data_IF_076468235114
#
_entry.id   IF_076468235114
#
_cell.length_a   1.000
_cell.length_b   1.000
_cell.length_c   1.000
_cell.angle_alpha   90.00
_cell.angle_beta   90.00
_cell.angle_gamma   90.00
#
_symmetry.space_group_name_H-M   'P 1'
#
loop_
_entity.id
_entity.type
_entity.pdbx_description
1 polymer ?
#
# COMPACT_ATOMS: atom_id res chain seq x y z
N UNK A 1 -33.57 -19.00 6.17
CA UNK A 1 -33.19 -17.43 6.41
C UNK A 1 -34.12 -16.65 6.85
N UNK A 2 -34.47 -16.42 7.85
CA UNK A 2 -35.36 -15.15 8.07
C UNK A 2 -35.17 -13.73 7.48
N UNK A 3 -36.13 -12.55 7.24
CA UNK A 3 -35.65 -11.60 6.97
C UNK A 3 -34.97 -10.62 7.97
N UNK A 4 -35.08 -10.73 8.95
CA UNK A 4 -34.47 -10.47 10.31
C UNK A 4 -32.72 -10.76 10.68
N UNK A 5 -32.59 -12.49 9.76
CA UNK A 5 -31.02 -12.92 10.17
C UNK A 5 -30.47 -12.15 9.16
N UNK A 6 -31.22 -11.75 7.54
CA UNK A 6 -30.56 -11.24 6.46
C UNK A 6 -30.39 -9.65 6.98
N UNK A 7 -30.80 -9.39 7.42
CA UNK A 7 -31.01 -7.62 7.99
C UNK A 7 -29.55 -7.48 9.26
N UNK A 8 -29.81 -8.72 9.88
CA UNK A 8 -28.67 -9.00 10.92
C UNK A 8 -26.98 -8.65 10.21
N UNK A 9 -26.82 -9.75 9.60
CA UNK A 9 -26.02 -10.11 8.18
C UNK A 9 -25.58 -9.00 7.79
N UNK A 10 -26.47 -7.95 7.10
CA UNK A 10 -25.97 -6.29 6.18
C UNK A 10 -25.82 -5.73 6.90
N UNK A 11 -26.09 -5.55 8.15
CA UNK A 11 -26.00 -4.40 9.34
C UNK A 11 -24.68 -5.42 9.87
N UNK A 12 -24.14 -5.78 10.20
CA UNK A 12 -22.67 -7.21 10.41
C UNK A 12 -21.61 -6.60 9.62
N UNK A 13 -21.92 -7.18 8.23
CA UNK A 13 -21.02 -6.07 6.72
C UNK A 13 -20.95 -5.09 6.82
N UNK A 14 -21.77 -4.72 6.94
CA UNK A 14 -21.52 -2.51 6.40
C UNK A 14 -20.64 -1.98 7.90
N UNK A 15 -20.76 -2.75 9.40
CA UNK A 15 -19.68 -2.58 10.63
C UNK A 15 -18.70 -2.86 9.85
N UNK A 16 -18.17 -3.88 9.11
CA UNK A 16 -17.32 -4.51 9.05
C UNK A 16 -15.98 -3.49 7.67
N UNK A 17 -16.97 -3.12 7.45
CA UNK A 17 -16.52 -2.51 5.81
C UNK A 17 -15.68 -1.15 6.88
N UNK A 18 -16.81 -0.29 7.91
CA UNK A 18 -16.87 0.53 8.24
C UNK A 18 -15.26 0.60 9.24
N UNK A 19 -15.03 -0.49 9.77
CA UNK A 19 -14.12 -0.46 10.64
C UNK A 19 -12.82 -0.64 9.92
N UNK A 20 -12.75 -1.20 8.97
CA UNK A 20 -11.66 -1.58 7.88
C UNK A 20 -11.09 -0.18 7.47
N UNK A 21 -12.15 1.03 6.60
CA UNK A 21 -12.04 1.86 6.57
C UNK A 21 -11.29 3.04 7.68
N UNK A 22 -11.71 2.85 8.81
CA UNK A 22 -11.36 3.69 9.89
C UNK A 22 -9.66 3.64 10.25
N UNK A 23 -9.51 1.92 10.10
CA UNK A 23 -8.12 1.29 10.40
C UNK A 23 -7.61 1.83 8.94
N UNK A 24 -8.05 2.23 8.15
CA UNK A 24 -7.17 2.78 6.77
C UNK A 24 -6.76 4.71 7.64
N UNK A 25 -7.75 4.96 8.00
CA UNK A 25 -7.64 6.74 8.18
C UNK A 25 -6.61 7.40 9.22
N UNK A 26 -6.94 6.30 10.49
CA UNK A 26 -6.43 6.14 11.86
C UNK A 26 -5.01 5.92 11.44
N UNK A 27 -4.31 4.93 10.34
CA UNK A 27 -2.71 4.61 10.21
C UNK A 27 -2.21 5.75 9.84
N UNK A 28 -3.53 6.04 8.21
CA UNK A 28 -2.67 7.29 7.77
C UNK A 28 -2.57 8.84 9.05
N UNK A 29 -2.82 8.90 9.82
CA UNK A 29 -2.79 10.08 10.60
C UNK A 29 -1.13 9.74 11.33
N UNK A 30 -1.93 8.61 11.89
CA UNK A 30 0.32 8.02 12.73
C UNK A 30 1.03 8.54 11.56
N UNK A 31 0.99 7.89 10.13
CA UNK A 31 1.79 7.74 9.59
C UNK A 31 2.36 9.21 8.96
N UNK A 32 1.52 9.93 9.01
CA UNK A 32 1.81 11.32 8.33
C UNK A 32 2.46 12.64 9.34
N UNK A 33 2.26 11.95 10.56
CA UNK A 33 2.71 12.79 11.75
C UNK A 33 4.45 11.89 12.18
N UNK A 34 4.77 10.60 11.33
CA UNK A 34 6.15 9.79 11.90
C UNK A 34 5.84 8.87 13.20
N UNK A 35 4.52 8.83 13.69
CA UNK A 35 4.08 8.28 14.60
C UNK A 35 3.88 6.51 14.30
N UNK A 36 4.29 6.18 13.57
CA UNK A 36 4.31 4.73 12.98
C UNK A 36 5.75 3.89 14.06
N UNK A 37 6.23 2.37 13.80
CA UNK A 37 6.86 2.20 14.49
C UNK A 37 8.62 2.62 14.33
N UNK A 38 7.99 3.59 12.74
CA UNK A 38 9.11 3.77 12.08
C UNK A 38 8.99 4.85 11.33
N UNK A 39 10.13 6.29 11.49
CA UNK A 39 9.43 7.67 10.72
C UNK A 39 10.19 7.07 9.17
N UNK A 40 9.33 7.19 7.99
CA UNK A 40 9.75 7.40 6.91
C UNK A 40 10.06 8.32 6.00
N UNK A 41 11.59 8.80 5.90
CA UNK A 41 11.89 10.01 5.31
C UNK A 41 12.11 11.60 6.38
N UNK A 42 11.52 12.62 6.15
CA UNK A 42 11.74 13.63 6.99
C UNK A 42 10.30 14.33 6.51
N UNK A 43 10.10 15.18 7.26
CA UNK A 43 8.55 15.46 7.54
C UNK A 43 8.22 16.34 5.87
N UNK A 44 7.18 15.86 5.49
CA UNK A 44 6.75 16.28 4.44
C UNK A 44 7.27 15.64 2.86
N UNK A 45 8.55 14.56 3.16
CA UNK A 45 8.71 14.29 1.65
C UNK A 45 7.70 12.86 1.64
N UNK A 46 7.92 12.52 0.19
CA UNK A 46 6.17 11.67 0.05
C UNK A 46 6.56 10.26 0.15
N UNK A 47 5.54 9.48 0.49
CA UNK A 47 5.44 8.01 0.85
C UNK A 47 4.53 7.31 -0.02
N UNK A 48 4.78 6.40 -0.35
CA UNK A 48 3.72 5.26 -0.76
C UNK A 48 3.70 4.96 0.53
N UNK A 49 2.14 4.50 1.31
CA UNK A 49 1.72 3.97 1.92
C UNK A 49 0.64 2.48 1.12
N UNK A 50 1.04 1.37 1.83
CA UNK A 50 -0.43 0.10 1.12
C UNK A 50 -0.50 -0.38 2.42
N UNK A 51 -1.74 -0.61 2.25
CA UNK A 51 -2.76 -1.54 3.83
C UNK A 51 -3.30 -2.75 3.01
N UNK A 52 -2.95 -4.23 3.62
CA UNK A 52 -4.23 -4.92 2.99
C UNK A 52 -4.66 -5.82 4.18
N UNK A 53 -5.99 -5.56 4.09
CA UNK A 53 -6.93 -6.05 5.38
C UNK A 53 -7.47 -7.11 5.07
N UNK A 54 -7.20 -8.23 5.60
CA UNK A 54 -7.95 -9.32 5.81
C UNK A 54 -9.56 -8.99 6.65
N UNK A 55 -10.51 -9.40 6.24
CA UNK A 55 -12.06 -9.21 6.71
C UNK A 55 -11.68 -9.68 7.76
N UNK A 56 -11.29 -10.61 7.75
CA UNK A 56 -10.95 -12.00 9.33
C UNK A 56 -10.21 -10.90 10.56
N UNK A 57 -9.50 -9.88 10.21
CA UNK A 57 -8.89 -9.29 11.22
C UNK A 57 -9.92 -8.54 12.14
N UNK A 58 -11.22 -8.33 11.97
CA UNK A 58 -11.98 -7.65 11.82
C UNK A 58 -13.69 -8.81 12.21
N UNK A 59 -13.51 -9.48 11.95
CA UNK A 59 -14.27 -11.03 12.34
C UNK A 59 -14.08 -11.80 12.66
N UNK A 60 -12.70 -12.00 12.78
CA UNK A 60 -12.53 -13.75 13.97
C UNK A 60 -11.49 -13.19 14.93
N UNK A 61 -10.52 -13.71 15.67
CA UNK A 61 -9.52 -13.47 16.34
C UNK A 61 -8.54 -14.25 15.69
N UNK A 62 -8.39 -13.94 14.89
CA UNK A 62 -6.52 -13.39 14.17
C UNK A 62 -5.79 -13.17 15.50
N UNK A 63 -4.63 -14.10 15.70
CA UNK A 63 -3.78 -13.74 16.35
C UNK A 63 -2.32 -14.26 16.34
N UNK A 64 -1.64 -13.35 15.29
CA UNK A 64 -0.38 -14.53 14.48
C UNK A 64 0.57 -14.15 15.78
N UNK A 65 1.18 -15.77 15.80
CA UNK A 65 2.80 -15.66 16.65
C UNK A 65 3.62 -15.23 15.77
N UNK A 66 4.77 -14.83 16.27
CA UNK A 66 6.35 -14.72 15.67
C UNK A 66 7.37 -15.34 16.33
N UNK A 67 7.04 -16.76 15.68
CA UNK A 67 8.51 -18.05 16.11
C UNK A 67 9.82 -17.24 15.98
N UNK A 68 10.63 -17.61 16.32
CA UNK A 68 11.97 -17.23 15.41
C UNK A 68 12.24 -17.88 14.70
N UNK A 69 11.73 -18.82 14.36
CA UNK A 69 12.32 -20.24 13.91
C UNK A 69 11.62 -20.28 12.07
N UNK A 70 11.10 -19.54 11.53
CA UNK A 70 10.95 -19.48 10.19
C UNK A 70 11.37 -18.58 9.36
N UNK A 71 13.01 -18.91 9.37
CA UNK A 71 13.72 -18.10 8.47
C UNK A 71 13.25 -17.41 7.03
N UNK A 72 12.90 -16.77 6.12
CA UNK A 72 12.61 -16.27 5.18
C UNK A 72 11.24 -15.49 5.11
N UNK A 73 11.62 -14.21 5.33
CA UNK A 73 11.29 -13.09 3.97
C UNK A 73 9.71 -12.03 4.09
N UNK A 74 9.16 -12.36 4.87
CA UNK A 74 7.83 -10.98 5.12
C UNK A 74 8.04 -10.51 6.73
N UNK A 75 7.54 -9.17 7.37
CA UNK A 75 7.92 -8.21 6.02
C UNK A 75 9.26 -8.11 5.29
N UNK A 76 8.33 -7.49 4.30
CA UNK A 76 9.60 -7.10 3.50
C UNK A 76 9.26 -5.95 3.02
N UNK A 77 10.41 -4.77 3.14
CA UNK A 77 10.08 -3.63 2.64
C UNK A 77 10.03 -2.88 1.40
N UNK A 78 9.12 -2.13 0.89
CA UNK A 78 8.92 -1.96 -0.63
C UNK A 78 10.37 -1.73 -1.52
N UNK A 79 10.65 -2.47 -2.24
CA UNK A 79 11.78 -1.94 -3.20
C UNK A 79 13.02 -1.94 -2.39
N UNK A 80 13.36 -2.87 -1.23
CA UNK A 80 14.36 -3.06 -0.72
C UNK A 80 15.21 -4.12 -1.13
N UNK A 81 16.51 -4.07 -0.95
CA UNK A 81 17.63 -4.95 -1.44
C UNK A 81 17.95 -5.93 -0.24
N UNK A 82 17.67 -5.47 1.25
CA UNK A 82 17.91 -5.51 2.16
C UNK A 82 17.21 -5.38 3.68
N UNK A 83 16.68 -5.81 4.44
CA UNK A 83 16.11 -5.63 5.94
C UNK A 83 16.30 -6.04 6.84
N UNK A 84 16.35 -5.33 7.85
CA UNK A 84 16.69 -5.44 8.87
C UNK A 84 14.82 -5.81 9.87
N UNK A 85 14.82 -6.79 10.60
CA UNK A 85 13.72 -7.34 11.26
C UNK A 85 13.73 -6.33 13.00
N UNK A 86 12.53 -6.18 12.94
CA UNK A 86 12.22 -5.64 14.76
C UNK A 86 10.78 -5.95 14.76
N UNK A 87 10.97 -6.47 15.96
CA UNK A 87 9.34 -6.58 16.86
C UNK A 87 8.96 -5.08 17.90
N UNK A 88 7.62 -5.08 17.16
CA UNK A 88 7.09 -3.84 18.21
C UNK A 88 5.81 -4.25 18.81
N UNK A 89 4.99 -3.48 19.66
CA UNK A 89 3.54 -4.04 20.50
C UNK A 89 2.83 -4.68 19.50
N UNK A 90 2.59 -3.54 17.96
CA UNK A 90 1.77 -4.45 17.14
C UNK A 90 1.71 -5.11 16.08
N UNK A 91 3.28 -5.66 15.85
CA UNK A 91 3.37 -6.28 14.99
C UNK A 91 4.83 -7.15 14.98
N UNK A 92 5.40 -7.58 13.55
CA UNK A 92 6.30 -7.79 13.40
C UNK A 92 6.67 -6.93 12.57
N UNK A 93 7.87 -6.32 12.35
CA UNK A 93 8.49 -4.76 11.12
C UNK A 93 9.68 -5.40 10.67
N UNK A 94 9.71 -4.86 9.98
CA UNK A 94 11.31 -5.07 9.29
C UNK A 94 11.76 -3.49 7.92
N UNK A 95 12.74 -3.32 8.34
CA UNK A 95 12.87 -1.87 7.64
C UNK A 95 14.02 -1.70 6.76
N UNK A 96 14.26 -0.89 5.88
CA UNK A 96 15.17 -0.95 5.05
C UNK A 96 15.80 0.37 5.23
N UNK A 97 17.25 0.94 5.21
CA UNK A 97 17.85 2.29 5.75
C UNK A 97 17.99 2.48 6.58
N UNK A 98 19.19 3.63 7.28
CA UNK A 98 19.82 3.64 8.48
C UNK A 98 19.16 4.79 9.86
N UNK A 99 18.25 3.58 10.07
CA UNK A 99 17.44 4.17 11.68
C UNK A 99 18.54 4.95 12.35
N UNK A 100 19.45 4.30 12.97
CA UNK A 100 20.29 4.72 13.77
C UNK A 100 20.86 5.82 13.17
N UNK A 101 21.39 5.96 12.41
CA UNK A 101 22.03 7.21 11.92
C UNK A 101 21.42 8.36 11.36
N UNK A 102 19.98 8.20 11.15
CA UNK A 102 19.28 9.47 10.86
C UNK A 102 17.72 9.70 11.05
N UNK A 103 17.79 8.73 12.42
CA UNK A 103 16.19 8.45 12.72
C UNK A 103 15.22 8.27 12.10
N UNK A 104 15.35 7.84 10.34
CA UNK A 104 14.09 7.44 10.03
C UNK A 104 14.70 6.83 8.66
N UNK A 105 13.82 5.76 7.97
CA UNK A 105 13.91 4.48 7.33
C UNK A 105 13.51 5.13 6.06
N UNK A 106 14.36 4.44 4.75
CA UNK A 106 13.59 4.34 3.42
C UNK A 106 11.97 3.72 3.13
N UNK A 107 12.17 2.50 3.74
CA UNK A 107 10.45 2.11 3.74
C UNK A 107 10.89 0.89 5.07
N UNK A 108 9.34 0.53 5.34
CA UNK A 108 9.30 -0.46 6.35
C UNK A 108 7.62 -1.45 6.10
N UNK A 109 8.15 -2.58 6.52
CA UNK A 109 6.24 -3.08 6.41
C UNK A 109 6.25 -3.66 7.83
N UNK A 110 4.88 -3.72 8.20
CA UNK A 110 4.50 -4.51 9.48
C UNK A 110 3.40 -5.13 8.86
N UNK A 111 3.53 -6.60 9.49
CA UNK A 111 2.76 -7.64 9.79
C UNK A 111 1.94 -7.87 11.12
N UNK A 112 0.96 -7.06 11.59
CA UNK A 112 -0.01 -7.12 12.53
C UNK A 112 -0.43 -8.48 13.10
N UNK A 113 -0.24 -8.28 14.22
CA UNK A 113 -1.11 -9.62 15.30
C UNK A 113 -2.18 -9.95 14.66
N UNK A 114 -2.98 -9.11 14.67
CA UNK A 114 -4.41 -9.36 13.94
C UNK A 114 -4.67 -10.04 12.38
N UNK A 115 -3.19 -9.24 11.85
CA UNK A 115 -3.32 -10.19 10.41
C UNK A 115 -2.89 -9.04 9.79
N UNK A 116 -3.28 -8.23 9.34
CA UNK A 116 -3.18 -6.86 8.82
C UNK A 116 -1.58 -7.00 8.23
N UNK A 117 -1.33 -6.18 6.86
CA UNK A 117 0.05 -5.82 6.36
C UNK A 117 -0.43 -4.22 6.00
N UNK A 118 1.29 -3.73 6.98
CA UNK A 118 1.21 -2.19 5.93
C UNK A 118 2.57 -2.50 5.67
N UNK A 119 2.90 -1.57 4.56
CA UNK A 119 4.05 -1.54 3.76
C UNK A 119 4.38 0.60 3.91
N UNK A 120 5.06 0.73 3.71
CA UNK A 120 5.30 2.22 3.77
C UNK A 120 6.64 2.32 2.87
N UNK A 121 6.54 3.28 2.32
CA UNK A 121 8.08 3.29 1.18
C UNK A 121 8.27 4.56 0.80
N UNK A 122 9.57 5.89 0.88
CA UNK A 122 9.85 7.28 0.96
C UNK A 122 9.69 7.45 -0.66
N UNK A 123 8.91 7.70 -1.58
CA UNK A 123 9.70 8.04 -2.71
C UNK A 123 10.27 8.90 -3.72
N UNK A 124 11.37 8.24 -4.42
CA UNK A 124 12.19 9.58 -4.99
C UNK A 124 11.16 10.59 -5.27
N UNK A 125 11.24 11.87 -5.13
CA UNK A 125 10.93 12.92 -5.54
C UNK A 125 12.48 13.45 -5.85
N UNK A 126 12.17 14.37 -7.66
CA UNK A 126 13.65 15.01 -8.26
C UNK A 126 13.44 15.46 -9.64
N UNK A 127 13.70 16.17 -9.87
CA UNK A 127 13.36 17.02 -11.49
C UNK A 127 14.85 17.88 -11.39
N UNK A 128 14.55 18.67 -12.67
CA UNK A 128 15.70 19.75 -12.99
C UNK A 128 14.70 21.06 -12.49
N UNK A 129 15.49 22.00 -12.46
CA UNK A 129 15.44 23.70 -12.08
C UNK A 129 14.38 23.31 -10.74
N UNK A 130 14.31 22.91 -9.91
CA UNK A 130 13.77 22.73 -8.79
C UNK A 130 11.97 21.86 -8.51
N UNK A 131 12.20 20.96 -9.68
CA UNK A 131 10.47 20.46 -9.79
C UNK A 131 10.86 19.64 -8.97
N UNK A 132 9.40 19.04 -8.61
CA UNK A 132 9.36 17.89 -7.88
C UNK A 132 8.09 16.73 -8.41
N UNK A 133 9.54 16.11 -9.21
CA UNK A 133 8.47 14.76 -10.36
C UNK A 133 8.53 13.66 -9.49
N UNK A 134 7.80 12.70 -9.83
CA UNK A 134 7.78 11.12 -8.94
C UNK A 134 7.95 10.30 -10.25
N UNK A 135 8.36 9.14 -10.35
CA UNK A 135 8.48 8.34 -11.36
C UNK A 135 7.03 6.92 -11.31
N UNK A 136 6.19 7.64 -11.62
CA UNK A 136 5.09 6.88 -11.16
C UNK A 136 4.85 5.31 -11.75
N UNK A 137 5.10 5.25 -12.91
CA UNK A 137 5.52 3.79 -13.75
C UNK A 137 6.33 2.94 -12.62
N UNK A 138 7.33 3.41 -11.56
CA UNK A 138 8.14 2.74 -10.76
C UNK A 138 7.19 2.16 -9.54
N UNK A 139 6.59 3.66 -9.24
CA UNK A 139 5.28 3.36 -8.12
C UNK A 139 4.64 1.84 -8.47
N UNK A 140 3.76 2.18 -9.24
CA UNK A 140 3.04 0.74 -10.06
C UNK A 140 3.53 -0.26 -10.12
N UNK A 141 5.09 -0.45 -10.52
CA UNK A 141 5.50 -2.16 -10.37
C UNK A 141 6.07 -1.91 -8.55
N UNK A 142 6.13 -1.06 -7.71
CA UNK A 142 6.22 -1.37 -6.55
C UNK A 142 5.27 -2.02 -5.50
N UNK A 143 3.99 -1.00 -5.82
CA UNK A 143 2.60 -1.75 -5.70
C UNK A 143 2.31 -3.21 -5.68
N UNK A 144 2.09 -3.40 -7.02
CA UNK A 144 1.65 -4.75 -7.99
C UNK A 144 3.01 -5.74 -7.10
N UNK A 145 4.62 -5.20 -6.91
CA UNK A 145 5.37 -6.26 -6.22
C UNK A 145 5.03 -6.40 -4.96
N UNK A 146 4.42 -5.44 -3.52
CA UNK A 146 4.29 -5.78 -3.12
C UNK A 146 2.76 -6.36 -3.03
N UNK A 147 1.77 -6.16 -3.47
CA UNK A 147 0.59 -6.66 -2.81
C UNK A 147 0.84 -8.21 -3.72
N UNK A 148 1.75 -8.92 -4.22
CA UNK A 148 1.94 -10.40 -4.50
C UNK A 148 2.68 -11.00 -3.05
N UNK A 149 3.80 -10.06 -3.10
CA UNK A 149 4.68 -10.71 -1.58
C UNK A 149 3.48 -10.73 -0.38
N UNK A 150 2.47 -9.79 0.13
CA UNK A 150 1.63 -10.01 0.84
C UNK A 150 0.80 -11.19 0.53
N UNK A 151 0.03 -11.05 -0.47
CA UNK A 151 -1.04 -12.37 -0.74
C UNK A 151 -0.26 -13.52 -0.78
N UNK A 152 1.08 -13.78 -1.23
CA UNK A 152 1.83 -14.99 -1.38
C UNK A 152 2.05 -15.05 0.46
N UNK A 153 2.18 -14.22 1.49
CA UNK A 153 2.55 -14.44 3.24
C UNK A 153 1.24 -14.77 3.80
N UNK A 154 -0.11 -14.24 3.23
CA UNK A 154 -1.08 -14.89 3.68
C UNK A 154 -1.79 -16.45 3.42
N UNK A 155 -1.29 -16.66 2.04
CA UNK A 155 -1.30 -17.32 1.70
C UNK A 155 -0.56 -19.33 2.21
N UNK A 156 0.45 -19.08 3.03
CA UNK A 156 1.68 -19.83 3.62
C UNK A 156 1.99 -19.38 5.10
N UNK A 157 0.54 -18.43 5.99
CA UNK A 157 -0.07 -18.16 6.87
C UNK A 157 -1.49 -18.54 6.97
N UNK A 158 -1.75 -19.13 6.22
CA UNK A 158 -3.17 -19.31 6.14
C UNK A 158 -4.43 -18.04 6.70
N UNK A 159 -3.96 -17.14 6.58
CA UNK A 159 -4.66 -16.13 6.53
C UNK A 159 -5.92 -15.82 5.68
N UNK A 160 -6.99 -15.99 5.82
CA UNK A 160 -7.79 -16.45 5.55
C UNK A 160 -8.42 -14.84 4.43
N UNK A 161 -9.08 -15.34 3.18
CA UNK A 161 -9.62 -14.09 2.38
C UNK A 161 -10.98 -13.72 2.80
N UNK A 162 -12.09 -12.81 2.32
CA UNK A 162 -11.70 -11.50 1.15
C UNK A 162 -10.40 -10.55 2.19
N UNK A 163 -9.77 -10.11 0.98
CA UNK A 163 -8.67 -8.65 1.70
C UNK A 163 -9.36 -7.84 0.98
N UNK A 164 -9.38 -6.58 1.59
CA UNK A 164 -9.42 -5.05 1.17
C UNK A 164 -7.86 -4.59 1.03
N UNK A 165 -7.72 -4.00 0.34
CA UNK A 165 -6.46 -3.10 -0.20
C UNK A 165 -6.84 -1.98 -0.60
N UNK A 166 -5.72 -0.98 0.33
CA UNK A 166 -5.36 0.24 0.32
C UNK A 166 -4.21 0.50 -0.39
N UNK A 167 -4.51 1.67 -1.02
CA UNK A 167 -3.34 2.40 -1.40
C UNK A 167 -3.42 3.82 -1.62
N UNK A 168 -2.25 4.74 -1.07
CA UNK A 168 -2.10 6.06 -0.79
C UNK A 168 -0.75 6.80 -0.97
N UNK A 169 -0.56 7.98 -1.38
CA UNK A 169 0.37 8.88 -1.67
C UNK A 169 0.14 9.74 -0.38
N UNK A 170 0.88 10.36 0.44
CA UNK A 170 1.37 11.34 1.28
C UNK A 170 2.69 11.81 0.97
N UNK A 171 2.41 13.45 1.46
CA UNK A 171 3.44 14.29 1.35
C UNK A 171 3.48 14.79 -0.26
N UNK A 172 2.24 14.45 -1.01
CA UNK A 172 2.51 14.73 -1.91
C UNK A 172 1.55 15.91 -2.79
N UNK A 173 1.54 17.19 -2.03
CA UNK A 173 1.32 18.47 -2.47
C UNK A 173 2.39 18.66 -3.16
N UNK A 174 2.32 19.94 -4.23
CA UNK A 174 3.22 19.80 -5.55
C UNK A 174 3.79 19.31 -6.49
N UNK A 175 4.04 18.23 -5.92
CA UNK A 175 4.39 16.85 -6.97
C UNK A 175 3.59 16.88 -7.91
N UNK A 176 4.21 16.25 -8.97
CA UNK A 176 3.64 16.26 -10.50
C UNK A 176 4.52 14.78 -11.19
N UNK A 177 3.87 13.99 -11.67
CA UNK A 177 4.19 12.88 -12.61
C UNK A 177 4.62 12.85 -14.11
N UNK A 178 5.05 13.47 -14.97
CA UNK A 178 5.24 13.50 -16.08
C UNK A 178 5.72 12.44 -16.82
N UNK A 179 4.71 11.73 -18.19
CA UNK A 179 4.91 10.86 -18.61
C UNK A 179 6.77 10.75 -19.71
N UNK A 180 6.95 12.01 -19.96
CA UNK A 180 7.80 12.24 -20.46
C UNK A 180 8.80 13.77 -20.05
N UNK A 181 9.56 13.65 -19.26
CA UNK A 181 10.26 14.93 -18.64
C UNK A 181 11.12 15.73 -20.05
N UNK A 182 11.74 15.15 -20.53
CA UNK A 182 12.11 15.36 -21.79
C UNK A 182 11.38 17.00 -23.22
N UNK A 183 9.77 16.51 -22.80
CA UNK A 183 9.16 17.09 -24.06
C UNK A 183 8.49 18.80 -23.36
N UNK A 184 8.92 18.74 -22.47
CA UNK A 184 8.60 20.04 -21.44
C UNK A 184 6.86 20.00 -21.10
N UNK A 185 6.48 19.10 -20.30
CA UNK A 185 5.54 18.22 -20.48
C UNK A 185 4.69 19.34 -19.62
N UNK A 186 3.34 19.46 -19.57
CA UNK A 186 2.91 20.29 -18.50
C UNK A 186 2.32 19.54 -17.71
N UNK A 187 3.15 20.40 -16.93
CA UNK A 187 3.20 19.58 -14.94
C UNK A 187 1.59 19.63 -14.41
N UNK A 188 0.87 18.85 -13.86
CA UNK A 188 -0.15 18.90 -13.05
C UNK A 188 0.47 18.64 -11.54
N UNK A 189 0.93 19.51 -11.04
CA UNK A 189 0.90 19.57 -9.47
C UNK A 189 -0.55 19.59 -9.16
N UNK A 190 0.17 17.94 -7.90
CA UNK A 190 -1.65 17.94 -7.57
C UNK A 190 -1.22 18.61 -6.44
N UNK A 191 -2.65 19.22 -5.95
CA UNK A 191 -2.93 20.13 -4.78
C UNK A 191 -3.26 19.74 -3.70
N UNK A 192 -3.56 18.58 -3.34
CA UNK A 192 -3.50 18.43 -2.02
C UNK A 192 -2.61 16.96 -1.45
N UNK A 193 -2.55 17.32 0.11
CA UNK A 193 -1.11 16.40 0.74
C UNK A 193 -1.39 15.37 0.83
N UNK A 194 -2.26 14.54 0.19
CA UNK A 194 -2.65 13.33 0.25
C UNK A 194 -3.53 12.53 -1.14
N UNK A 195 -3.26 11.61 -2.10
CA UNK A 195 -4.27 10.75 -2.62
C UNK A 195 -4.37 9.41 -2.26
N UNK A 196 -6.12 9.25 -1.99
CA UNK A 196 -6.48 8.15 -1.28
C UNK A 196 -7.06 7.39 -2.09
N UNK A 197 -6.64 6.34 -3.14
CA UNK A 197 -7.21 5.66 -4.34
C UNK A 197 -8.39 4.60 -3.66
N UNK A 198 -9.13 4.60 -4.43
CA UNK A 198 -10.28 3.61 -3.95
C UNK A 198 -10.13 2.02 -3.75
N UNK A 199 -10.73 1.52 -2.64
CA UNK A 199 -10.41 0.38 -2.17
C UNK A 199 -10.65 -0.76 -2.99
N UNK A 200 -9.66 -1.48 -3.24
CA UNK A 200 -9.82 -3.03 -4.29
C UNK A 200 -9.80 -4.05 -3.25
N UNK A 201 -10.89 -4.88 -3.83
CA UNK A 201 -11.58 -5.91 -2.56
C UNK A 201 -11.01 -7.56 -3.62
N UNK A 202 -10.25 -7.90 -2.82
CA UNK A 202 -9.85 -9.59 -3.52
C UNK A 202 -10.62 -10.92 -2.76
N UNK A 203 -11.30 -11.55 -3.40
CA UNK A 203 -11.82 -12.81 -3.02
C UNK A 203 -10.92 -13.95 -2.64
N UNK A 204 -11.19 -14.69 -2.66
CA UNK A 204 -9.94 -16.31 -2.37
C UNK A 204 -9.98 -16.60 -3.88
N UNK A 205 -10.74 -16.11 -4.87
CA UNK A 205 -10.27 -16.52 -6.35
C UNK A 205 -9.18 -15.69 -6.56
N UNK A 206 -9.48 -14.80 -6.68
CA UNK A 206 -8.78 -13.40 -7.04
C UNK A 206 -7.30 -13.55 -6.03
N UNK A 207 -6.86 -14.00 -4.94
CA UNK A 207 -5.81 -13.98 -3.83
C UNK A 207 -4.93 -15.29 -4.59
N UNK A 208 -5.83 -16.23 -5.08
CA UNK A 208 -4.63 -17.48 -5.37
C UNK A 208 -4.40 -17.23 -6.69
N UNK A 209 -4.91 -16.21 -7.65
CA UNK A 209 -4.08 -15.91 -9.28
C UNK A 209 -4.63 -14.45 -9.02
N UNK A 210 -4.07 -13.75 -9.07
CA UNK A 210 -4.49 -12.22 -9.16
C UNK A 210 -4.11 -11.87 -10.78
N UNK A 211 -4.83 -11.36 -11.98
CA UNK A 211 -5.17 -10.95 -12.75
C UNK A 211 -4.25 -9.97 -13.16
N UNK A 212 -3.43 -9.68 -14.64
CA UNK A 212 -2.19 -8.49 -14.61
C UNK A 212 -3.32 -7.48 -14.94
N UNK A 213 -4.39 -7.53 -15.23
CA UNK A 213 -5.61 -6.24 -15.03
C UNK A 213 -6.17 -5.58 -13.98
N UNK A 214 -6.03 -6.67 -13.06
CA UNK A 214 -6.47 -6.52 -11.93
C UNK A 214 -6.46 -4.87 -10.98
N UNK A 215 -4.93 -4.43 -10.97
CA UNK A 215 -4.82 -3.40 -10.74
C UNK A 215 -4.68 -2.17 -11.60
N UNK A 216 -5.68 -2.53 -13.17
CA UNK A 216 -5.53 -1.29 -13.94
C UNK A 216 -6.38 0.19 -13.48
N UNK A 217 -7.81 -0.19 -13.07
CA UNK A 217 -8.44 0.74 -12.42
C UNK A 217 -8.07 1.52 -11.59
N UNK A 218 -7.24 1.00 -10.32
CA UNK A 218 -6.47 1.68 -9.12
C UNK A 218 -5.23 2.30 -9.54
N UNK A 219 -4.64 2.18 -11.31
CA UNK A 219 -3.30 2.81 -11.82
C UNK A 219 -3.87 3.55 -12.65
N UNK A 220 -4.81 3.08 -13.46
CA UNK A 220 -5.66 4.82 -13.97
C UNK A 220 -5.88 5.69 -13.35
N UNK A 221 -6.18 5.79 -11.87
CA UNK A 221 -7.23 6.66 -11.47
C UNK A 221 -5.68 7.33 -10.63
N UNK A 222 -4.59 6.74 -10.32
CA UNK A 222 -3.21 7.54 -10.28
C UNK A 222 -2.95 7.99 -10.60
N UNK A 223 -2.80 7.51 -12.19
CA UNK A 223 -2.43 8.27 -13.68
C UNK A 223 -3.42 9.86 -13.77
N UNK A 224 -4.86 9.08 -13.32
CA UNK A 224 -5.38 10.57 -13.55
C UNK A 224 -5.52 11.84 -12.44
N UNK A 225 -4.88 11.47 -11.23
CA UNK A 225 -4.71 12.77 -10.82
C UNK A 225 -3.09 13.15 -10.70
N UNK A 226 -2.98 12.80 -11.73
CA UNK A 226 -1.87 13.60 -12.27
C UNK A 226 -1.94 13.74 -13.41
N UNK A 227 -3.35 14.51 -14.09
CA UNK A 227 -3.71 14.88 -15.63
C UNK A 227 -3.73 14.27 -16.89
N UNK A 228 -3.08 12.66 -16.73
CA UNK A 228 -2.90 11.85 -17.23
C UNK A 228 -3.83 11.04 -17.55
N UNK A 229 -4.27 10.45 -18.85
CA UNK A 229 -5.77 9.70 -19.57
C UNK A 229 -5.80 7.76 -18.44
N UNK A 230 -4.39 7.75 -17.99
CA UNK A 230 -4.56 6.29 -17.88
C UNK A 230 -2.93 5.62 -17.44
N UNK A 231 -3.20 4.74 -17.12
CA UNK A 231 -1.87 4.13 -16.53
C UNK A 231 -1.16 3.62 -18.88
N UNK A 232 0.31 3.90 -18.51
CA UNK A 232 1.34 3.47 -20.03
C UNK A 232 1.07 2.36 -19.71
N UNK A 233 1.16 1.26 -18.61
CA UNK A 233 1.99 0.23 -18.43
C UNK A 233 0.73 -0.74 -18.29
N UNK A 234 -0.29 -0.68 -19.53
CA UNK A 234 -1.47 -1.40 -20.11
C UNK A 234 -1.35 -0.95 -21.56
N UNK A 235 -1.73 -1.90 -22.20
CA UNK A 235 -2.13 -1.42 -23.84
C UNK A 235 -4.23 -1.22 -23.73
N UNK A 236 -4.79 -0.80 -24.40
CA UNK A 236 -6.27 -0.97 -24.69
C UNK A 236 -6.85 -2.27 -24.18
N UNK A 237 -6.44 -3.37 -24.43
CA UNK A 237 -6.93 -4.70 -23.66
C UNK A 237 -6.78 -4.85 -22.73
N UNK A 238 -6.00 -3.62 -21.78
CA UNK A 238 -5.62 -4.16 -20.84
C UNK A 238 -4.59 -5.20 -20.10
N UNK A 239 -3.58 -5.65 -21.53
CA UNK A 239 -2.43 -6.58 -21.02
C UNK A 239 -1.05 -5.55 -20.71
N UNK A 240 -0.31 -6.28 -19.66
CA UNK A 240 0.57 -5.24 -19.55
C UNK A 240 2.16 -5.11 -20.53
N UNK A 241 1.95 -3.64 -20.86
CA UNK A 241 3.41 -3.39 -21.93
C UNK A 241 4.10 -3.14 -21.15
N UNK A 242 5.45 -3.94 -21.56
CA UNK A 242 6.82 -4.00 -21.20
C UNK A 242 7.48 -2.89 -22.26
N UNK A 243 7.61 -2.01 -21.08
CA UNK A 243 8.83 -0.55 -22.09
C UNK A 243 10.14 -0.84 -21.45
#
# INVERSE_FOLDING_TARGET
MSVEELRRAFLFASEVEERIRRFRTERLEILTNNEGPLAVGADGETRLVMQVVPRASFTESISLSFDERGGTMWPWPLGASGANPMYSLDGLVAYSGPEEQSGTVRAFSTLFRNGIAEAVAKLNVGGKDGQRNIYLTGVEQGIASGIRQILGEYKRRSIPAPYTIFVSLIGIRGVSAPIDEWRGSINYPYRSDRIMLPELNIDARGAADVPENTLKPLFDLMWNAFGQRGSPSYDESGKHVRR
#
